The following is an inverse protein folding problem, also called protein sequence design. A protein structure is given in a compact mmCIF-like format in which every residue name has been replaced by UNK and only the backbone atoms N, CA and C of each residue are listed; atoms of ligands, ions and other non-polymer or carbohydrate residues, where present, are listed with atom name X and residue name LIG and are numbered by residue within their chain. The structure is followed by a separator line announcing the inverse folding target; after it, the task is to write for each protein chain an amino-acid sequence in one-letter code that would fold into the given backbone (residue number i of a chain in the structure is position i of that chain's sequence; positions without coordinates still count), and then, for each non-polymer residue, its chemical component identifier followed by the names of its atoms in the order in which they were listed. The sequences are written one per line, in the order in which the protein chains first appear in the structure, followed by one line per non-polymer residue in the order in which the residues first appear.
data_IF_653085770746
#
_entry.id   IF_653085770746
#
_cell.length_a   1.000
_cell.length_b   1.000
_cell.length_c   1.000
_cell.angle_alpha   90.00
_cell.angle_beta   90.00
_cell.angle_gamma   90.00
#
_symmetry.space_group_name_H-M   'P 1'
#
loop_
_entity.id
_entity.type
_entity.pdbx_description
1 polymer ?
#
# COMPACT_ATOMS: atom_id res chain seq x y z
N UNK A 1 9.19 -7.19 18.50
CA UNK A 1 9.70 -6.59 17.39
C UNK A 1 9.84 -7.55 16.15
N UNK A 2 9.38 -6.96 15.00
CA UNK A 2 9.12 -7.86 14.34
C UNK A 2 10.74 -7.09 12.81
N UNK A 3 10.82 -8.47 11.83
CA UNK A 3 10.94 -7.59 10.48
C UNK A 3 10.04 -7.20 9.76
N UNK A 4 9.96 -5.81 9.50
CA UNK A 4 9.05 -5.08 8.65
C UNK A 4 9.16 -5.41 7.50
N UNK A 5 10.43 -5.68 6.57
CA UNK A 5 10.15 -6.17 4.96
C UNK A 5 9.65 -7.53 5.07
N UNK A 6 10.19 -8.19 5.47
CA UNK A 6 10.34 -9.58 5.53
C UNK A 6 8.54 -9.95 5.56
N UNK A 7 7.84 -8.92 6.50
CA UNK A 7 6.52 -9.04 6.63
C UNK A 7 5.49 -8.38 5.51
N UNK A 8 5.84 -7.13 5.25
CA UNK A 8 5.25 -6.84 3.66
C UNK A 8 5.65 -7.30 2.65
N UNK A 9 6.58 -7.87 2.34
CA UNK A 9 7.29 -9.47 1.17
C UNK A 9 6.26 -10.25 1.39
N UNK A 10 6.24 -10.88 2.54
CA UNK A 10 5.06 -11.68 2.61
C UNK A 10 3.75 -11.71 2.64
N UNK A 11 3.04 -10.70 2.90
CA UNK A 11 2.06 -10.27 2.50
C UNK A 11 1.96 -9.90 0.71
N UNK A 12 3.13 -8.85 0.20
CA UNK A 12 2.85 -8.93 -1.24
C UNK A 12 2.30 -10.15 -2.06
N UNK A 13 3.27 -11.28 -1.48
CA UNK A 13 3.61 -12.68 -2.27
C UNK A 13 2.24 -13.55 -2.25
N UNK A 14 1.56 -12.65 -1.39
CA UNK A 14 -0.11 -13.90 -0.89
C UNK A 14 -1.30 -13.03 -1.24
N UNK A 15 -0.88 -11.55 -1.64
CA UNK A 15 -2.50 -10.97 -2.33
C UNK A 15 -3.19 -11.75 -3.62
N UNK A 16 -4.45 -11.51 -3.62
CA UNK A 16 -4.77 -11.62 -5.00
C UNK A 16 -4.18 -11.69 -6.06
N UNK A 17 -4.12 -12.28 -6.66
CA UNK A 17 -4.06 -12.12 -8.01
C UNK A 17 -4.70 -12.01 -9.31
N UNK A 18 -3.93 -11.62 -10.58
CA UNK A 18 -4.94 -11.91 -11.82
C UNK A 18 -5.81 -12.47 -12.32
N UNK A 19 -6.61 -11.78 -12.12
CA UNK A 19 -8.52 -12.13 -12.75
C UNK A 19 -9.12 -12.62 -11.42
N UNK A 20 -8.57 -13.03 -10.47
CA UNK A 20 -9.09 -13.38 -8.92
C UNK A 20 -10.55 -12.34 -8.39
N UNK A 21 -10.80 -11.02 -8.92
CA UNK A 21 -11.93 -10.18 -8.32
C UNK A 21 -11.53 -10.15 -6.88
N UNK A 22 -10.64 -9.92 -6.17
CA UNK A 22 -10.28 -9.82 -5.26
C UNK A 22 -10.14 -8.44 -4.96
N UNK A 23 -10.20 -7.29 -5.33
CA UNK A 23 -10.86 -5.71 -4.84
C UNK A 23 -11.95 -5.40 -4.57
N UNK A 24 -12.57 -5.30 -3.51
CA UNK A 24 -13.60 -4.87 -3.21
C UNK A 24 -13.45 -3.30 -3.16
N UNK A 25 -14.57 -2.66 -3.38
CA UNK A 25 -14.24 -0.81 -3.46
C UNK A 25 -15.32 -0.55 -2.18
N UNK A 26 -14.43 0.31 -1.54
CA UNK A 26 -15.44 0.89 0.05
C UNK A 26 -15.84 2.04 0.04
N UNK A 27 -17.14 1.65 0.68
CA UNK A 27 -18.37 2.59 0.78
C UNK A 27 -17.45 3.93 0.91
N UNK A 28 -18.07 5.00 1.53
CA UNK A 28 -17.77 5.89 1.97
C UNK A 28 -17.70 6.08 3.67
N UNK A 29 -18.28 5.52 4.01
CA UNK A 29 -18.34 5.41 5.54
C UNK A 29 -17.51 4.30 5.71
N UNK A 30 -16.63 3.49 4.91
CA UNK A 30 -15.76 2.56 5.53
C UNK A 30 -14.48 3.21 5.25
N UNK A 31 -14.42 3.95 3.98
CA UNK A 31 -13.46 5.10 3.77
C UNK A 31 -13.41 5.87 4.70
N UNK A 32 -13.75 6.94 5.30
CA UNK A 32 -13.92 7.34 6.05
C UNK A 32 -13.79 6.84 7.54
N UNK A 33 -14.27 5.91 8.17
CA UNK A 33 -14.02 5.19 9.43
C UNK A 33 -12.18 4.74 9.58
N UNK A 34 -12.04 4.38 8.21
CA UNK A 34 -10.64 3.59 8.10
C UNK A 34 -9.64 5.25 8.32
N UNK A 35 -9.82 5.96 7.36
CA UNK A 35 -9.14 7.47 7.31
C UNK A 35 -9.04 7.96 8.69
N UNK A 36 -10.22 7.55 9.38
CA UNK A 36 -10.00 8.16 10.95
C UNK A 36 -9.15 6.97 11.96
N UNK A 37 -9.38 6.02 11.81
CA UNK A 37 -8.38 5.03 12.11
C UNK A 37 -6.81 5.06 11.65
N UNK A 38 -6.14 5.32 10.65
CA UNK A 38 -4.94 6.13 10.20
C UNK A 38 -4.56 7.33 11.36
N UNK A 39 -5.35 8.26 11.18
CA UNK A 39 -5.14 9.23 12.17
C UNK A 39 -5.47 9.20 13.71
N UNK A 40 -5.89 8.48 13.92
CA UNK A 40 -5.77 7.67 15.74
C UNK A 40 -4.83 7.72 15.24
N UNK A 41 -3.85 6.64 14.60
CA UNK A 41 -2.54 5.96 14.93
C UNK A 41 -1.53 7.11 14.60
N UNK A 42 -1.55 7.94 14.11
CA UNK A 42 -0.87 9.56 13.84
C UNK A 42 -1.00 9.91 15.09
N UNK A 43 -1.87 10.46 15.54
CA UNK A 43 -2.06 11.35 17.26
C UNK A 43 -1.51 10.15 18.07
N UNK A 44 -1.06 8.92 17.62
CA UNK A 44 -0.39 7.92 18.83
C UNK A 44 -1.39 6.82 19.80
N UNK A 45 -2.91 6.81 19.33
CA UNK A 45 -3.74 6.50 19.94
C UNK A 45 -3.75 5.20 18.75
N UNK A 46 -2.97 3.41 18.90
CA UNK A 46 -3.29 2.59 17.98
C UNK A 46 -4.29 1.91 18.20
N UNK A 47 -4.61 1.46 20.03
CA UNK A 47 -5.85 0.97 19.97
C UNK A 47 -7.55 1.83 19.71
N UNK A 48 -7.15 2.73 19.58
CA UNK A 48 -8.28 3.94 18.66
C UNK A 48 -8.70 3.20 17.72
N UNK A 49 -7.42 3.00 16.83
CA UNK A 49 -7.18 2.66 15.54
C UNK A 49 -7.65 1.56 14.96
N UNK A 50 -7.81 0.26 15.80
CA UNK A 50 -7.98 -0.52 15.77
C UNK A 50 -9.49 -0.79 15.88
N UNK A 51 -10.17 -0.15 17.18
CA UNK A 51 -11.62 -0.24 17.35
C UNK A 51 -12.53 0.55 16.05
N UNK A 52 -11.92 1.22 14.90
CA UNK A 52 -12.04 2.25 14.20
C UNK A 52 -12.12 1.10 13.05
N UNK A 53 -10.93 0.39 12.57
CA UNK A 53 -10.99 -0.32 11.37
C UNK A 53 -11.40 -1.84 11.96
N UNK A 54 -11.38 -2.22 13.14
CA UNK A 54 -11.75 -3.81 13.05
C UNK A 54 -13.20 -4.21 12.44
N UNK A 55 -14.51 -3.36 12.75
CA UNK A 55 -15.54 -3.66 11.51
C UNK A 55 -15.48 -3.96 10.01
N UNK A 56 -13.94 -3.35 9.77
CA UNK A 56 -13.70 -4.14 8.13
C UNK A 56 -12.61 -5.04 8.12
N UNK A 57 -12.66 -6.07 9.23
CA UNK A 57 -11.52 -6.78 8.90
C UNK A 57 -10.17 -6.72 9.40
N UNK A 58 -10.27 -5.25 9.47
CA UNK A 58 -8.60 -5.30 9.72
C UNK A 58 -8.03 -5.36 11.74
N UNK A 59 -6.91 -5.35 11.82
CA UNK A 59 -6.21 -5.15 13.14
C UNK A 59 -5.67 -4.32 12.87
N UNK A 60 -4.76 -3.74 14.11
CA UNK A 60 -3.81 -2.57 14.33
C UNK A 60 -3.03 -3.81 14.94
N UNK A 61 -1.66 -3.58 14.54
CA UNK A 61 -0.97 -3.82 15.52
C UNK A 61 0.36 -2.57 15.89
N UNK A 62 0.60 -2.39 17.06
CA UNK A 62 1.81 -1.47 17.31
C UNK A 62 3.30 -2.52 17.28
N UNK A 63 4.04 -2.13 15.97
CA UNK A 63 5.10 -2.93 16.23
C UNK A 63 6.32 -2.35 16.38
N UNK A 64 7.93 -3.12 16.47
CA UNK A 64 8.96 -1.91 17.02
C UNK A 64 10.03 -3.21 15.37
N UNK A 65 10.11 -2.21 14.22
CA UNK A 65 11.27 -2.35 13.15
C UNK A 65 12.78 -3.06 14.00
N UNK A 66 12.86 -4.51 14.02
CA UNK A 66 14.15 -4.62 13.96
C UNK A 66 15.46 -3.96 13.47
N UNK A 67 15.70 -3.53 12.12
CA UNK A 67 16.21 -2.95 11.63
C UNK A 67 16.73 -1.49 11.92
N UNK A 68 15.30 -0.83 12.28
CA UNK A 68 15.35 0.77 12.52
C UNK A 68 15.54 0.83 14.42
N UNK A 69 14.72 -0.05 14.61
CA UNK A 69 14.29 0.12 16.18
C UNK A 69 12.91 1.31 16.42
N UNK A 70 12.53 1.70 15.26
CA UNK A 70 11.07 2.40 15.22
C UNK A 70 9.89 1.63 15.54
N UNK A 71 9.15 2.80 16.63
CA UNK A 71 7.69 2.12 16.79
C UNK A 71 6.52 2.29 15.42
N UNK A 72 5.96 1.60 15.38
CA UNK A 72 5.27 1.63 14.36
C UNK A 72 3.54 0.78 14.81
N UNK A 73 2.34 1.76 13.63
CA UNK A 73 1.33 0.71 13.76
C UNK A 73 1.16 0.13 12.61
N UNK A 74 0.84 -0.85 12.50
CA UNK A 74 0.82 -1.94 11.06
C UNK A 74 -0.59 -2.01 11.29
N UNK A 75 -1.53 -2.07 10.05
CA UNK A 75 -2.84 -2.26 9.52
C UNK A 75 -2.94 -3.23 8.77
N UNK A 76 -3.49 -4.73 9.24
CA UNK A 76 -3.63 -5.62 8.21
C UNK A 76 -4.88 -5.92 8.48
N UNK A 77 -5.45 -6.67 7.33
CA UNK A 77 -6.56 -7.48 7.06
C UNK A 77 -6.33 -8.48 7.37
N UNK A 78 -7.59 -9.15 8.22
CA UNK A 78 -7.60 -10.55 8.71
C UNK A 78 -8.29 -11.37 7.61
N UNK A 79 -7.80 -12.39 7.29
CA UNK A 79 -7.87 -13.62 6.32
C UNK A 79 -9.24 -14.19 6.62
N UNK A 80 -9.82 -14.53 5.82
CA UNK A 80 -11.02 -15.26 6.47
C UNK A 80 -10.96 -16.71 6.81
N UNK A 81 -11.95 -17.50 7.42
CA UNK A 81 -11.11 -18.92 7.46
C UNK A 81 -11.08 -19.59 6.43
N UNK A 82 -11.49 -19.18 5.47
CA UNK A 82 -11.09 -19.99 4.21
C UNK A 82 -9.35 -19.77 3.64
N UNK A 83 -8.83 -18.62 3.95
CA UNK A 83 -7.39 -17.94 4.05
C UNK A 83 -7.81 -16.84 2.55
N UNK A 84 -9.29 -16.62 2.24
CA UNK A 84 -9.02 -15.33 1.08
C UNK A 84 -9.17 -14.07 1.99
N UNK A 85 -8.84 -12.97 1.31
CA UNK A 85 -8.87 -11.62 1.64
C UNK A 85 -10.19 -11.19 1.74
N UNK A 86 -11.39 -10.64 2.53
CA UNK A 86 -12.45 -9.73 2.57
C UNK A 86 -12.84 -8.83 1.46
N UNK A 87 -11.58 -7.86 1.35
CA UNK A 87 -11.35 -6.78 0.77
C UNK A 87 -10.86 -6.40 -0.23
N UNK A 88 -9.12 -6.96 0.01
CA UNK A 88 -8.06 -6.81 -0.42
C UNK A 88 -7.50 -5.23 -0.75
N UNK A 89 -7.48 -4.35 0.17
CA UNK A 89 -7.48 -2.84 0.75
C UNK A 89 -5.87 -2.47 0.75
N UNK A 90 -5.59 -3.41 1.20
CA UNK A 90 -3.89 -3.21 1.29
C UNK A 90 -3.04 -3.50 2.96
N UNK A 91 -2.02 -3.26 2.39
CA UNK A 91 -1.16 -2.97 4.18
C UNK A 91 -1.23 -1.43 4.30
N UNK A 92 -0.96 -1.19 5.76
CA UNK A 92 -0.37 0.04 6.04
C UNK A 92 0.03 0.56 7.07
N UNK A 93 1.10 1.19 6.75
CA UNK A 93 2.44 1.09 8.26
C UNK A 93 2.05 2.50 8.23
N UNK A 94 2.17 2.89 10.03
CA UNK A 94 2.16 4.15 10.09
C UNK A 94 3.35 4.25 11.11
N UNK A 95 4.29 5.25 10.79
CA UNK A 95 5.32 6.03 12.03
C UNK A 95 4.26 6.69 13.43
N UNK A 96 5.00 6.03 14.66
CA UNK A 96 4.44 6.52 16.42
C UNK A 96 5.71 7.71 15.52
N UNK A 97 6.50 7.81 15.50
CA UNK A 97 7.71 9.54 15.49
C UNK A 97 8.40 9.51 13.93
N UNK A 98 7.77 10.14 12.72
CA UNK A 98 8.07 10.17 11.81
C UNK A 98 9.33 11.26 11.79
N UNK A 99 10.54 11.32 10.97
CA UNK A 99 11.03 12.60 10.48
C UNK A 99 10.81 13.32 10.00
N UNK A 100 9.86 13.08 8.34
CA UNK A 100 9.69 13.26 7.85
C UNK A 100 7.86 13.59 7.43
N UNK A 101 6.72 14.78 7.16
CA UNK A 101 6.13 14.26 6.23
C UNK A 101 5.99 13.43 5.07
N UNK A 102 6.30 12.76 5.14
CA UNK A 102 6.14 11.79 3.87
C UNK A 102 5.30 10.29 3.64
N UNK A 103 5.11 10.43 2.50
CA UNK A 103 4.03 9.18 2.15
C UNK A 103 4.92 8.24 0.96
N UNK A 104 5.42 7.16 1.26
CA UNK A 104 5.59 6.15 0.52
C UNK A 104 4.73 5.16 0.48
N UNK A 105 4.69 4.56 -1.23
CA UNK A 105 3.45 3.96 -1.82
C UNK A 105 4.26 3.05 -2.81
N UNK A 106 3.33 1.30 -2.43
CA UNK A 106 3.75 0.54 -3.35
C UNK A 106 1.98 -0.12 -3.91
N UNK A 107 1.63 0.69 -5.06
CA UNK A 107 1.06 0.27 -5.77
C UNK A 107 0.66 -1.20 -6.60
N UNK A 108 1.62 -1.51 -7.20
CA UNK A 108 1.87 -3.08 -7.66
C UNK A 108 2.78 -3.63 -7.21
N UNK A 109 2.72 -4.01 -5.74
CA UNK A 109 4.23 -4.71 -5.23
C UNK A 109 4.38 -6.16 -5.92
N UNK A 110 3.36 -6.99 -6.48
CA UNK A 110 3.61 -7.99 -7.48
C UNK A 110 4.17 -7.90 -8.73
N UNK A 111 3.03 -6.60 -9.43
CA UNK A 111 3.41 -6.63 -10.77
C UNK A 111 5.00 -5.62 -11.29
N UNK A 112 5.18 -4.92 -10.33
CA UNK A 112 6.57 -3.71 -10.51
C UNK A 112 7.32 -4.65 -9.41
N UNK A 113 8.60 -5.59 -9.76
CA UNK A 113 9.23 -7.16 -8.74
C UNK A 113 10.22 -6.08 -7.84
N UNK A 114 10.35 -6.35 -7.02
CA UNK A 114 11.39 -5.11 -5.87
C UNK A 114 10.63 -4.22 -5.40
N UNK A 115 9.45 -3.35 -5.94
CA UNK A 115 9.05 -2.69 -5.54
C UNK A 115 8.57 -2.40 -4.08
N UNK A 116 7.97 -3.32 -3.39
CA UNK A 116 7.96 -3.98 -2.05
C UNK A 116 9.03 -3.78 -1.06
N UNK A 117 10.45 -4.31 -1.45
CA UNK A 117 11.63 -3.65 -0.68
C UNK A 117 11.64 -2.29 -0.68
N UNK A 118 12.14 -1.74 -1.92
CA UNK A 118 12.41 -0.65 -2.45
C UNK A 118 11.40 0.38 -1.34
N UNK A 119 9.88 0.38 -1.47
CA UNK A 119 9.08 1.02 -0.41
C UNK A 119 9.52 0.44 1.06
N UNK A 120 10.08 -0.73 1.46
CA UNK A 120 10.33 -0.79 2.86
C UNK A 120 11.74 0.40 3.26
N UNK A 121 12.51 0.39 2.44
CA UNK A 121 13.88 0.45 2.31
C UNK A 121 13.66 2.26 1.94
N UNK A 122 13.12 2.75 1.25
CA UNK A 122 12.48 4.23 1.15
C UNK A 122 12.15 4.56 2.52
N UNK A 123 10.57 4.17 3.45
CA UNK A 123 10.25 4.70 4.39
C UNK A 123 10.99 4.64 5.54
N UNK A 124 12.08 3.10 5.74
CA UNK A 124 13.12 3.34 6.85
C UNK A 124 14.07 4.73 6.36
N UNK A 125 14.70 4.88 5.52
CA UNK A 125 16.21 5.42 5.10
C UNK A 125 15.55 7.30 5.51
N UNK A 126 14.26 7.43 4.65
CA UNK A 126 13.55 8.87 4.57
C UNK A 126 13.04 9.24 5.54
N UNK A 127 12.67 8.40 7.26
CA UNK A 127 12.08 8.53 8.16
C UNK A 127 10.73 8.82 7.80
N UNK A 128 9.98 8.02 7.14
CA UNK A 128 9.15 8.65 6.42
C UNK A 128 7.55 8.57 7.33
N UNK A 129 6.17 9.01 6.95
CA UNK A 129 5.03 8.82 8.09
C UNK A 129 4.55 7.55 7.59
N UNK A 130 4.04 7.48 6.64
CA UNK A 130 3.58 6.62 6.30
C UNK A 130 3.92 5.26 5.01
N UNK A 131 3.89 3.79 4.94
CA UNK A 131 3.98 3.44 4.04
C UNK A 131 2.70 2.38 3.55
N UNK A 132 2.05 2.78 2.40
CA UNK A 132 0.60 2.06 1.68
C UNK A 132 1.69 0.99 0.69
N UNK A 133 0.83 -0.22 0.62
CA UNK A 133 0.88 -1.69 -0.05
C UNK A 133 -0.28 -1.36 -0.48
N UNK A 134 -0.54 -2.20 -1.89
CA UNK A 134 -1.39 -2.54 -2.47
C UNK A 134 -1.80 -3.81 -2.15
N UNK A 135 -3.45 -3.65 -2.09
CA UNK A 135 -3.86 -5.39 -1.33
C UNK A 135 -4.35 -6.28 -2.66
N UNK A 136 -4.14 -5.78 -3.96
CA UNK A 136 -4.39 -6.83 -4.77
C UNK A 136 -3.23 -6.42 -6.11
N UNK A 137 -3.27 -7.66 -7.24
CA UNK A 137 -3.02 -7.43 -8.30
C UNK A 137 -3.06 -6.43 -9.00
N UNK A 138 -2.65 -5.35 -10.08
CA UNK A 138 -3.10 -4.40 -10.63
C UNK A 138 -4.52 -5.16 -11.86
N UNK A 139 -4.27 -6.14 -11.63
CA UNK A 139 -5.17 -6.94 -12.88
C UNK A 139 -5.94 -7.49 -11.98
N UNK A 140 -6.43 -7.37 -10.91
CA UNK A 140 -7.41 -8.52 -9.98
C UNK A 140 -8.82 -8.67 -10.44
N UNK A 141 -8.94 -7.39 -11.01
CA UNK A 141 -10.45 -7.22 -11.28
C UNK A 141 -10.63 -7.12 -12.40
N UNK A 142 -11.22 -7.73 -13.57
CA UNK A 142 -11.10 -7.42 -15.22
C UNK A 142 -11.90 -6.22 -15.42
N UNK A 143 -12.54 -6.01 -14.90
CA UNK A 143 -13.44 -4.55 -14.98
C UNK A 143 -12.21 -3.27 -14.95
N UNK A 144 -10.54 -3.54 -14.14
CA UNK A 144 -9.96 -3.05 -14.11
C UNK A 144 -9.80 -1.93 -12.49
N UNK A 145 -11.26 -2.06 -11.80
CA UNK A 145 -11.19 -1.63 -10.73
C UNK A 145 -9.96 -1.67 -9.51
N UNK A 146 -9.09 -2.85 -9.83
CA UNK A 146 -8.11 -3.19 -9.05
C UNK A 146 -6.68 -2.45 -9.00
N UNK A 147 -6.87 -1.49 -10.34
CA UNK A 147 -5.17 -0.94 -10.42
C UNK A 147 -5.60 0.61 -9.44
N UNK A 148 -5.19 0.79 -8.59
CA UNK A 148 -4.71 1.49 -7.66
C UNK A 148 -4.28 2.80 -7.32
N UNK A 149 -3.45 2.98 -8.84
CA UNK A 149 -2.87 3.85 -9.38
C UNK A 149 -4.00 4.50 -10.69
N UNK A 150 -5.00 3.97 -10.87
CA UNK A 150 -6.07 4.68 -11.48
C UNK A 150 -7.06 4.53 -11.74
N UNK A 151 -7.68 3.83 -10.26
CA UNK A 151 -9.15 3.95 -9.75
C UNK A 151 -8.94 4.52 -8.31
N UNK A 152 -9.31 5.87 -8.00
CA UNK A 152 -9.78 6.76 -7.07
C UNK A 152 -10.69 6.05 -6.35
N UNK A 153 -11.67 5.37 -6.29
CA UNK A 153 -12.74 5.02 -5.44
C UNK A 153 -11.96 3.66 -4.34
N UNK A 154 -10.74 3.25 -4.71
CA UNK A 154 -10.03 1.93 -4.24
C UNK A 154 -9.58 2.53 -2.54
N UNK A 155 -9.70 1.90 -1.64
CA UNK A 155 -8.82 2.48 -0.48
C UNK A 155 -7.46 2.88 -0.63
N UNK A 156 -6.66 2.21 -1.07
CA UNK A 156 -5.44 2.44 -1.03
C UNK A 156 -5.69 4.42 -1.73
N UNK A 157 -6.36 4.21 -2.71
CA UNK A 157 -6.18 5.66 -3.56
C UNK A 157 -7.11 6.91 -2.00
N UNK A 158 -8.26 6.54 -2.06
CA UNK A 158 -8.98 7.48 -0.82
C UNK A 158 -8.11 7.74 0.48
N UNK A 159 -7.12 6.74 0.58
CA UNK A 159 -6.28 7.16 1.97
C UNK A 159 -4.91 8.16 2.06
N UNK A 160 -4.51 7.55 0.10
CA UNK A 160 -3.44 8.60 0.01
C UNK A 160 -4.31 10.20 -0.28
N UNK A 161 -5.28 10.29 -0.74
CA UNK A 161 -5.71 11.81 -0.59
C UNK A 161 -6.11 12.40 0.49
N UNK A 162 -6.30 11.23 1.56
CA UNK A 162 -6.77 12.33 2.86
C UNK A 162 -5.16 12.12 3.66
N UNK A 163 -4.41 11.75 3.41
CA UNK A 163 -3.04 11.92 3.99
C UNK A 163 -2.22 13.34 3.42
N UNK A 164 -2.03 13.76 2.01
CA UNK A 164 -1.59 13.98 1.69
C UNK A 164 -2.25 15.49 1.44
N UNK A 165 -2.11 16.54 2.10
CA UNK A 165 -2.30 17.83 2.43
C UNK A 165 -1.07 18.82 1.25
N UNK A 166 -1.12 19.97 1.00
CA UNK A 166 -0.53 20.69 -0.01
C UNK A 166 0.83 20.76 1.18
N UNK A 167 1.95 20.24 0.39
CA UNK A 167 3.53 20.21 1.13
C UNK A 167 4.30 19.25 1.23
N UNK A 168 3.12 18.24 1.29
CA UNK A 168 3.55 16.89 1.45
C UNK A 168 4.47 16.19 0.32
N UNK A 169 5.40 15.16 0.62
CA UNK A 169 5.84 14.63 -0.54
C UNK A 169 5.76 12.95 -0.90
N UNK A 170 5.24 12.90 -1.98
CA UNK A 170 4.78 11.65 -2.21
C UNK A 170 6.13 10.69 -2.61
N UNK A 171 6.34 9.65 -2.64
CA UNK A 171 7.40 8.70 -3.55
C UNK A 171 6.54 7.42 -3.71
N UNK A 172 6.12 7.02 -5.02
CA UNK A 172 5.65 6.06 -5.63
C UNK A 172 6.93 5.38 -6.59
N UNK A 173 7.62 4.04 -6.31
CA UNK A 173 8.29 3.17 -7.32
C UNK A 173 7.39 2.92 -7.90
N UNK A 174 7.71 2.74 -9.45
CA UNK A 174 6.88 2.05 -10.49
C UNK A 174 8.55 1.07 -10.63
N UNK A 175 8.22 -0.13 -11.24
CA UNK A 175 8.86 -0.51 -12.36
C UNK A 175 8.44 -1.12 -13.87
N UNK A 176 9.21 -0.51 -14.34
CA UNK A 176 9.05 -0.57 -15.95
C UNK A 176 10.15 -1.59 -16.53
N UNK A 177 8.98 -2.36 -17.70
CA UNK A 177 9.65 -3.15 -18.54
C UNK A 177 10.64 -2.48 -19.58
N UNK A 178 11.62 -2.77 -19.83
CA UNK A 178 12.78 -2.38 -20.72
C UNK A 178 12.16 -2.58 -22.23
N UNK A 179 12.02 -3.71 -22.72
CA UNK A 179 11.32 -3.93 -23.94
C UNK A 179 9.82 -3.46 -24.60
N UNK A 180 8.87 -2.09 -23.64
CA UNK A 180 8.23 -1.63 -23.62
C UNK A 180 8.63 0.44 -24.32
N UNK A 181 10.13 0.59 -24.32
CA UNK A 181 9.90 1.57 -25.08
C UNK A 181 10.19 1.52 -26.34
N UNK A 182 9.95 0.81 -27.36
CA UNK A 182 9.54 0.97 -28.50
C UNK A 182 8.39 1.50 -28.91
N UNK A 183 8.03 2.82 -28.87
CA UNK A 183 7.63 3.53 -29.22
C UNK A 183 7.86 4.03 -30.58
N UNK A 184 6.22 4.26 -31.39
CA UNK A 184 6.48 4.73 -33.24
C UNK A 184 7.52 6.01 -33.16
N UNK A 185 8.29 5.89 -33.50
CA UNK A 185 9.50 6.75 -34.38
C UNK A 185 10.52 6.57 -35.06
N UNK A 186 11.32 4.94 -35.33
CA UNK A 186 12.29 4.99 -35.80
C UNK A 186 11.95 4.39 -37.38
N UNK A 187 12.47 5.47 -37.85
CA UNK A 187 12.16 4.93 -39.68
C UNK A 187 13.55 4.34 -40.00
N UNK A 188 13.78 2.70 -40.06
CA UNK A 188 14.88 2.56 -40.43
C UNK A 188 15.86 2.61 -41.73
N UNK A 189 16.99 3.60 -41.62
CA UNK A 189 17.62 3.76 -42.08
C UNK A 189 19.10 2.68 -42.60
N UNK A 190 18.48 1.30 -43.34
CA UNK A 190 19.48 0.59 -44.04
C UNK A 190 18.68 -0.36 -44.92
N UNK A 191 18.79 -0.03 -46.10
CA UNK A 191 18.49 -1.17 -47.24
C UNK A 191 19.65 -0.85 -47.84
N UNK A 192 20.53 -1.43 -48.16
CA UNK A 192 21.46 -1.81 -49.20
C UNK A 192 21.40 -2.62 -50.59
#
# INVERSE_FOLDING_TARGET
MIDLEGSVVRFADNIPGRGSEGMGLPTDEQAGRFIDGIRAAQAGRPERAGELVGPMDYRVRTVVDSDTGRTASVFEEQRAADGSWPHGWGMYVVARHPVRRLVVEVPHPVFDIGTAQIGVAAFRKAGAAVLLVAGTHRYANRDGSSDVAHEDRTMFARVNRALVAKGDVVLQPHGFDADREAGEGATNPDSS
#
